data_IF_427001149600
#
_entry.id   IF_427001149600
#
_cell.length_a   1.000
_cell.length_b   1.000
_cell.length_c   1.000
_cell.angle_alpha   90.00
_cell.angle_beta   90.00
_cell.angle_gamma   90.00
#
_symmetry.space_group_name_H-M   'P 1'
#
loop_
_entity.id
_entity.type
_entity.pdbx_description
1 polymer ?
#
# COMPACT_ATOMS: atom_id res chain seq x y z
N UNK A 1 23.23 -2.62 12.98
CA UNK A 1 21.73 -3.35 13.24
C UNK A 1 20.80 -3.49 12.46
N UNK A 2 19.69 -4.63 12.71
CA UNK A 2 18.75 -4.88 11.71
C UNK A 2 19.21 -6.08 10.76
N UNK A 3 20.48 -6.55 10.13
CA UNK A 3 20.40 -8.20 9.64
C UNK A 3 19.16 -8.84 10.39
N UNK A 4 17.70 -9.52 10.18
CA UNK A 4 17.61 -10.86 10.92
C UNK A 4 18.47 -12.16 10.44
N UNK A 5 18.68 -13.07 11.49
CA UNK A 5 19.28 -14.33 11.54
C UNK A 5 18.25 -15.15 10.80
N UNK A 6 17.05 -14.85 10.38
CA UNK A 6 16.09 -15.66 9.34
C UNK A 6 15.21 -14.70 9.14
N UNK A 7 14.21 -15.25 8.17
CA UNK A 7 12.52 -14.70 8.10
C UNK A 7 11.88 -15.94 7.49
N UNK A 8 10.49 -15.69 7.36
CA UNK A 8 9.64 -16.60 7.95
C UNK A 8 8.78 -16.12 5.67
N UNK A 9 9.50 -15.17 5.19
CA UNK A 9 9.28 -14.86 4.01
C UNK A 9 10.57 -13.86 3.35
N UNK A 10 10.90 -14.13 1.64
CA UNK A 10 12.20 -14.02 1.25
C UNK A 10 11.31 -13.57 0.08
N UNK A 11 12.33 -13.01 -1.04
CA UNK A 11 12.05 -12.53 -2.46
C UNK A 11 12.16 -13.83 -3.09
N UNK A 12 11.32 -14.15 -4.56
CA UNK A 12 11.79 -15.03 -5.25
C UNK A 12 11.29 -14.20 -6.82
N UNK A 13 11.37 -14.75 -7.58
CA UNK A 13 11.40 -14.31 -9.08
C UNK A 13 11.24 -15.86 -9.89
N UNK A 14 9.75 -15.46 -10.58
CA UNK A 14 9.34 -16.89 -11.29
C UNK A 14 9.44 -16.36 -12.83
N UNK A 15 10.21 -17.48 -13.46
CA UNK A 15 9.87 -17.14 -15.02
C UNK A 15 8.53 -17.71 -15.57
N UNK A 16 8.12 -17.12 -16.11
CA UNK A 16 6.69 -17.72 -17.06
C UNK A 16 6.99 -18.89 -18.21
N UNK A 17 8.40 -18.75 -19.16
CA UNK A 17 8.59 -19.28 -20.11
C UNK A 17 9.15 -20.83 -19.47
N UNK A 18 10.23 -20.84 -18.41
CA UNK A 18 11.03 -21.60 -18.32
C UNK A 18 10.28 -22.58 -17.28
N UNK A 19 9.42 -21.50 -16.66
CA UNK A 19 8.74 -22.38 -15.03
C UNK A 19 9.73 -22.33 -14.06
N UNK A 20 11.00 -21.58 -14.31
CA UNK A 20 12.25 -21.84 -12.86
C UNK A 20 11.91 -20.65 -12.08
N UNK A 21 12.31 -20.41 -10.67
CA UNK A 21 12.54 -19.95 -9.60
C UNK A 21 13.74 -19.65 -9.14
N UNK A 22 14.26 -18.33 -9.30
CA UNK A 22 15.05 -18.16 -8.62
C UNK A 22 14.77 -17.56 -7.21
N UNK A 23 15.36 -18.13 -6.24
CA UNK A 23 14.86 -17.71 -4.59
C UNK A 23 16.34 -16.42 -4.31
N UNK A 24 15.83 -15.64 -3.56
CA UNK A 24 16.84 -14.45 -3.16
C UNK A 24 16.67 -14.14 -1.52
N UNK A 25 17.76 -14.55 -0.62
CA UNK A 25 17.87 -14.90 0.57
C UNK A 25 18.04 -13.03 0.90
N UNK A 26 16.88 -12.64 1.30
CA UNK A 26 17.19 -11.27 1.81
C UNK A 26 17.38 -11.31 3.64
N UNK A 27 18.23 -9.83 4.07
CA UNK A 27 18.77 -9.91 5.35
C UNK A 27 17.14 -9.20 6.25
N UNK A 28 16.48 -9.11 5.84
CA UNK A 28 14.83 -8.33 6.26
C UNK A 28 14.07 -9.16 5.78
N UNK A 29 12.57 -9.27 6.84
CA UNK A 29 11.14 -9.94 6.14
C UNK A 29 10.52 -9.56 5.23
N UNK A 30 9.86 -10.18 4.60
CA UNK A 30 9.29 -9.69 3.14
C UNK A 30 7.99 -9.96 3.39
N UNK A 31 6.33 -8.96 2.99
CA UNK A 31 4.98 -9.11 3.03
C UNK A 31 4.71 -8.23 1.27
N UNK A 32 4.59 -7.32 1.39
CA UNK A 32 4.00 -6.57 -0.14
C UNK A 32 5.03 -5.76 -0.45
N UNK A 33 4.83 -5.97 -1.69
CA UNK A 33 6.31 -5.89 -2.65
C UNK A 33 5.65 -4.84 -3.92
N UNK A 34 6.76 -3.70 -4.38
CA UNK A 34 5.85 -2.50 -5.26
C UNK A 34 7.20 -2.04 -5.95
N UNK A 35 7.50 -1.75 -7.09
CA UNK A 35 8.61 -1.49 -8.09
C UNK A 35 8.44 -0.09 -7.54
N UNK A 36 9.80 0.24 -7.69
CA UNK A 36 9.64 2.14 -7.90
C UNK A 36 9.80 2.48 -9.63
N UNK A 37 9.47 3.24 -9.55
CA UNK A 37 9.21 4.12 -11.62
C UNK A 37 10.99 4.69 -11.50
N UNK A 38 12.48 3.84 -11.16
CA UNK A 38 13.61 4.44 -11.00
C UNK A 38 14.31 3.56 -11.66
N UNK A 39 15.11 4.15 -12.35
CA UNK A 39 16.27 3.63 -13.48
C UNK A 39 17.16 2.12 -13.07
N UNK A 40 16.70 1.63 -11.62
CA UNK A 40 17.42 0.46 -11.39
C UNK A 40 15.81 -0.74 -11.39
N UNK A 41 14.81 0.00 -11.69
CA UNK A 41 13.65 -0.68 -11.22
C UNK A 41 13.58 -1.65 -9.59
N UNK A 42 13.99 -0.37 -8.54
CA UNK A 42 13.97 -1.20 -7.10
C UNK A 42 13.13 -1.52 -7.10
N UNK A 43 13.01 -3.16 -6.33
CA UNK A 43 11.56 -3.23 -5.44
C UNK A 43 11.81 -2.76 -3.92
N UNK A 44 10.82 -2.59 -3.74
CA UNK A 44 10.59 -2.06 -2.30
C UNK A 44 9.52 -2.85 -1.56
N UNK A 45 10.02 -3.34 -0.17
CA UNK A 45 8.92 -4.55 0.19
C UNK A 45 8.88 -3.87 1.67
N UNK A 46 7.36 -4.36 2.17
CA UNK A 46 7.08 -3.89 3.46
C UNK A 46 7.05 -5.61 4.49
N UNK A 47 7.06 -5.57 5.94
CA UNK A 47 7.08 -6.44 6.44
C UNK A 47 8.10 -6.85 7.05
N UNK A 48 9.21 -5.76 6.88
CA UNK A 48 10.70 -6.09 7.62
C UNK A 48 10.98 -5.81 9.03
N UNK A 49 9.74 -5.33 9.48
CA UNK A 49 9.28 -4.95 11.10
C UNK A 49 10.35 -3.69 11.54
N UNK A 50 11.39 -3.82 11.72
CA UNK A 50 11.96 -2.66 12.08
C UNK A 50 12.82 -1.78 11.42
N UNK A 51 12.63 -2.29 9.76
CA UNK A 51 13.36 -1.93 9.11
C UNK A 51 12.26 -2.04 7.62
N UNK A 52 12.73 -1.07 6.58
CA UNK A 52 12.46 -1.31 5.00
C UNK A 52 13.02 -1.30 4.88
N UNK A 53 12.89 -2.79 3.52
CA UNK A 53 13.79 -3.31 2.85
C UNK A 53 13.74 -3.08 1.07
N UNK A 54 14.94 -3.02 0.51
CA UNK A 54 14.44 -3.01 -0.68
C UNK A 54 16.04 -4.03 -1.51
N UNK A 55 15.41 -4.13 -2.67
CA UNK A 55 16.54 -4.70 -4.10
C UNK A 55 16.49 -4.23 -4.91
N UNK A 56 17.66 -3.91 -5.26
CA UNK A 56 18.02 -3.12 -6.59
C UNK A 56 17.63 -4.35 -7.56
N UNK A 57 16.91 -4.71 -8.45
CA UNK A 57 16.54 -5.93 -9.36
C UNK A 57 17.35 -5.88 -10.18
N UNK A 58 17.60 -4.72 -11.59
CA UNK A 58 18.18 -4.40 -11.97
C UNK A 58 19.72 -4.99 -11.66
N UNK A 59 20.28 -4.09 -10.82
CA UNK A 59 21.59 -5.55 -10.37
C UNK A 59 21.19 -6.69 -9.66
N UNK A 60 20.39 -7.23 -9.53
CA UNK A 60 20.36 -8.22 -9.29
C UNK A 60 20.59 -9.17 -10.34
N UNK A 61 19.74 -9.29 -11.53
CA UNK A 61 19.23 -10.07 -12.89
C UNK A 61 20.56 -9.79 -13.14
N UNK A 62 21.52 -8.53 -13.05
CA UNK A 62 22.87 -8.55 -13.72
C UNK A 62 23.84 -9.91 -13.28
N UNK A 63 23.91 -9.40 -12.29
CA UNK A 63 24.96 -10.36 -11.79
C UNK A 63 24.41 -11.34 -10.70
N UNK A 64 23.29 -11.68 -10.14
CA UNK A 64 22.96 -12.57 -9.42
C UNK A 64 23.44 -12.82 -7.89
N UNK A 65 23.89 -11.92 -7.45
CA UNK A 65 24.74 -11.30 -6.67
C UNK A 65 23.58 -10.55 -5.46
N UNK A 66 23.01 -11.80 -4.66
CA UNK A 66 21.68 -10.59 -3.62
C UNK A 66 22.28 -9.72 -2.36
N UNK A 67 23.39 -10.39 -2.12
CA UNK A 67 23.94 -9.15 -0.67
C UNK A 67 24.08 -8.42 -1.96
N UNK A 68 25.28 -8.12 -2.55
CA UNK A 68 25.41 -6.35 -3.77
C UNK A 68 24.08 -6.21 -3.94
N UNK A 69 22.70 -6.53 -4.16
CA UNK A 69 21.83 -6.09 -4.67
C UNK A 69 20.88 -5.58 -3.57
N UNK A 70 21.07 -5.95 -2.02
CA UNK A 70 19.89 -5.07 -1.33
C UNK A 70 20.33 -4.09 -0.30
N UNK A 71 19.24 -3.75 0.44
CA UNK A 71 19.99 -2.74 1.35
C UNK A 71 18.57 -2.84 2.21
N UNK A 72 18.74 -1.93 3.75
CA UNK A 72 17.64 -1.86 3.91
C UNK A 72 17.97 -0.61 5.36
N UNK A 73 16.69 0.45 5.67
CA UNK A 73 16.46 1.56 6.69
C UNK A 73 15.93 1.06 7.73
N UNK A 74 16.26 1.57 8.91
CA UNK A 74 15.52 1.48 10.34
C UNK A 74 14.75 3.30 9.89
N UNK A 75 13.56 3.05 10.04
CA UNK A 75 12.77 4.34 10.43
C UNK A 75 13.00 5.96 11.60
N UNK A 76 13.80 6.74 10.87
CA UNK A 76 14.35 7.89 12.05
C UNK A 76 13.85 8.81 11.58
N UNK A 77 12.95 9.87 12.53
CA UNK A 77 12.44 11.08 12.42
C UNK A 77 13.74 11.68 13.26
N UNK A 78 13.53 13.04 12.49
CA UNK A 78 14.30 14.04 12.52
C UNK A 78 13.90 14.75 13.73
N UNK A 79 13.86 14.57 15.00
CA UNK A 79 13.30 15.02 16.30
C UNK A 79 14.16 16.30 16.82
N UNK A 80 15.70 16.25 16.22
CA UNK A 80 16.14 16.98 16.63
C UNK A 80 15.98 18.66 15.52
N UNK A 81 15.60 17.92 14.54
CA UNK A 81 14.79 19.43 13.53
C UNK A 81 15.82 19.88 12.41
N UNK A 82 17.44 19.21 12.03
CA UNK A 82 18.69 19.86 11.45
C UNK A 82 18.53 19.09 9.84
N UNK A 83 17.46 18.24 9.84
CA UNK A 83 16.96 17.57 8.34
C UNK A 83 18.15 16.96 8.13
N UNK A 84 19.39 16.19 9.12
CA UNK A 84 20.23 15.38 8.89
C UNK A 84 19.89 14.40 9.56
N UNK A 85 20.16 12.90 9.00
CA UNK A 85 20.17 11.97 10.10
C UNK A 85 21.37 11.64 10.70
N UNK A 86 21.13 12.11 11.94
CA UNK A 86 22.15 12.04 13.26
C UNK A 86 22.29 10.34 13.76
N UNK A 87 23.18 10.60 14.74
CA UNK A 87 22.37 9.36 15.85
C UNK A 87 21.35 9.69 16.31
N UNK A 88 20.46 8.31 16.97
CA UNK A 88 19.32 8.26 17.67
C UNK A 88 19.11 7.68 18.77
N UNK A 89 17.89 8.12 19.49
CA UNK A 89 17.60 7.23 20.40
C UNK A 89 16.66 6.33 20.06
N UNK A 90 16.93 4.97 20.39
CA UNK A 90 16.36 3.66 20.30
C UNK A 90 14.69 3.86 20.99
N UNK A 91 13.81 3.14 20.37
CA UNK A 91 11.88 3.22 20.91
C UNK A 91 11.92 2.68 22.62
N UNK A 92 11.82 3.49 22.69
CA UNK A 92 11.26 3.68 24.48
C UNK A 92 12.47 4.36 25.71
N UNK A 93 13.62 4.78 24.95
CA UNK A 93 14.55 5.48 25.46
C UNK A 93 14.08 6.97 25.51
N UNK A 94 14.49 8.06 26.36
CA UNK A 94 13.92 9.07 26.68
C UNK A 94 14.35 10.39 25.60
N UNK A 95 13.80 10.99 24.85
CA UNK A 95 13.98 12.36 23.78
C UNK A 95 15.37 12.79 23.75
N UNK A 96 16.26 13.27 23.43
CA UNK A 96 17.61 13.96 23.47
C UNK A 96 17.70 14.70 21.81
N UNK A 97 17.30 16.33 22.65
CA UNK A 97 17.56 16.91 21.41
C UNK A 97 18.66 17.56 20.80
N UNK A 98 19.87 16.21 21.17
CA UNK A 98 21.02 17.38 19.93
C UNK A 98 20.66 15.55 19.52
N UNK A 99 19.85 14.62 19.06
CA UNK A 99 19.41 13.12 18.79
C UNK A 99 18.66 12.95 17.85
N UNK A 100 18.19 12.25 17.02
CA UNK A 100 17.23 11.51 16.35
C UNK A 100 16.63 10.45 17.44
N UNK A 101 15.14 10.49 16.52
CA UNK A 101 14.48 9.42 17.50
C UNK A 101 14.05 8.04 16.40
N UNK A 102 14.89 6.85 16.55
CA UNK A 102 14.24 5.53 16.03
C UNK A 102 12.81 5.46 16.73
N UNK A 103 11.35 5.15 15.46
CA UNK A 103 10.17 4.15 15.88
C UNK A 103 10.09 2.91 15.00
N UNK A 104 8.90 2.27 15.79
CA UNK A 104 9.02 1.25 15.65
C UNK A 104 7.69 1.24 14.77
N UNK A 105 7.28 1.60 13.58
CA UNK A 105 6.73 2.10 12.47
C UNK A 105 6.76 1.27 10.86
N UNK A 106 6.87 -0.11 11.57
CA UNK A 106 7.10 -1.11 10.20
C UNK A 106 6.15 -0.76 9.24
N UNK A 107 6.20 -1.18 8.16
CA UNK A 107 5.54 -1.20 6.85
C UNK A 107 4.76 -2.13 6.67
N UNK A 108 3.25 -2.12 6.55
CA UNK A 108 1.93 -3.05 6.20
C UNK A 108 1.75 -3.28 4.54
N UNK A 109 1.38 -2.01 4.08
CA UNK A 109 2.06 -1.60 2.75
C UNK A 109 3.29 -0.97 2.81
N UNK A 110 3.70 -1.16 1.60
CA UNK A 110 4.87 -0.42 0.47
C UNK A 110 4.64 0.42 -0.72
N UNK A 111 4.88 1.38 -1.01
CA UNK A 111 4.20 2.66 -1.83
C UNK A 111 5.64 3.56 -2.22
N UNK A 112 5.89 3.25 -3.21
CA UNK A 112 7.39 4.35 -3.61
C UNK A 112 6.89 5.22 -4.73
N UNK A 113 6.92 6.30 -4.43
CA UNK A 113 6.02 7.67 -4.91
C UNK A 113 6.52 8.08 -5.72
N UNK A 114 5.66 8.03 -6.99
CA UNK A 114 6.69 8.42 -8.10
C UNK A 114 6.24 10.08 -8.60
N UNK A 115 5.96 10.95 -7.45
CA UNK A 115 6.42 12.24 -7.57
C UNK A 115 7.48 12.69 -6.68
N UNK A 116 8.64 12.22 -5.81
CA UNK A 116 9.31 12.61 -5.28
C UNK A 116 10.17 11.30 -4.75
N UNK A 117 10.24 10.46 -5.57
CA UNK A 117 11.07 8.71 -4.82
C UNK A 117 11.18 8.86 -3.28
N UNK A 118 10.49 9.72 -2.45
CA UNK A 118 9.82 8.56 -0.94
C UNK A 118 9.45 8.03 -1.03
N UNK A 119 9.69 6.74 -0.09
CA UNK A 119 8.86 5.55 -0.10
C UNK A 119 7.94 5.45 1.05
N UNK A 120 6.66 5.20 0.88
CA UNK A 120 5.60 5.47 1.73
C UNK A 120 4.46 4.01 2.04
N UNK A 121 4.53 3.71 3.57
CA UNK A 121 3.97 2.59 3.78
C UNK A 121 2.93 3.03 5.07
N UNK A 122 1.63 1.74 5.10
CA UNK A 122 1.00 2.17 5.96
C UNK A 122 1.24 1.59 7.62
N UNK A 123 1.10 1.73 8.36
CA UNK A 123 1.35 1.03 9.62
C UNK A 123 0.09 0.58 10.05
N UNK A 124 0.19 -0.77 10.88
CA UNK A 124 -1.58 -1.36 11.13
C UNK A 124 -1.19 -1.54 12.65
N UNK A 125 -0.58 -0.15 13.33
CA UNK A 125 -0.43 -0.62 14.98
C UNK A 125 -2.02 0.27 15.16
N UNK A 126 -2.36 -0.15 16.28
CA UNK A 126 -3.79 0.72 16.49
C UNK A 126 -2.92 1.98 16.91
N UNK A 127 -4.14 3.37 16.55
CA UNK A 127 -5.45 3.33 15.86
C UNK A 127 -4.64 3.65 14.27
N UNK A 128 -3.78 3.66 13.80
CA UNK A 128 -2.86 3.20 12.37
C UNK A 128 -2.07 4.45 12.69
N UNK A 129 -1.03 4.06 10.82
CA UNK A 129 -0.26 5.46 10.86
C UNK A 129 0.30 5.25 9.06
N UNK A 130 0.12 6.37 8.42
CA UNK A 130 1.07 6.82 6.95
C UNK A 130 2.43 7.07 7.47
N UNK A 131 3.60 6.33 6.84
CA UNK A 131 5.10 6.58 7.14
C UNK A 131 5.12 7.28 6.25
N UNK A 132 6.29 7.67 5.75
CA UNK A 132 6.83 8.43 4.56
C UNK A 132 8.89 7.84 5.03
N UNK A 133 9.37 7.27 4.43
CA UNK A 133 10.87 7.25 4.31
C UNK A 133 11.56 7.95 2.97
N UNK A 134 12.44 8.88 3.21
CA UNK A 134 13.07 9.37 2.56
C UNK A 134 14.51 8.61 1.98
N UNK A 135 14.58 8.16 0.89
CA UNK A 135 16.12 7.45 0.80
C UNK A 135 16.84 8.15 0.35
N UNK A 136 17.13 9.50 0.37
CA UNK A 136 18.23 10.46 0.12
C UNK A 136 18.62 10.90 1.20
N UNK A 137 17.81 11.07 2.54
CA UNK A 137 18.15 12.01 3.27
C UNK A 137 18.28 10.51 4.62
N UNK A 138 17.81 9.95 4.50
CA UNK A 138 17.45 8.38 5.25
C UNK A 138 16.63 8.70 6.65
N UNK A 139 15.90 10.00 6.25
CA UNK A 139 14.68 10.08 7.12
C UNK A 139 13.54 9.66 6.98
N UNK A 140 12.61 9.85 7.95
CA UNK A 140 11.63 9.37 8.13
C UNK A 140 10.13 9.99 8.76
N UNK A 141 9.40 10.26 8.20
CA UNK A 141 7.73 10.97 9.44
C UNK A 141 6.78 10.12 9.26
N UNK A 142 6.27 9.98 10.19
CA UNK A 142 4.37 9.40 10.56
C UNK A 142 3.58 10.51 11.07
N UNK A 143 2.59 10.25 10.35
CA UNK A 143 1.53 10.75 10.40
C UNK A 143 0.23 9.34 11.10
N UNK A 144 -0.02 9.67 12.79
CA UNK A 144 -1.24 8.89 12.78
C UNK A 144 -2.64 9.43 11.91
N UNK A 145 -3.52 8.15 11.92
CA UNK A 145 -4.78 8.35 11.55
C UNK A 145 -5.10 8.84 12.63
N UNK A 146 -6.23 10.41 12.61
CA UNK A 146 -6.66 11.01 13.23
C UNK A 146 -8.02 10.28 13.72
N UNK A 147 -9.37 10.63 14.75
CA UNK A 147 -10.68 10.48 14.60
C UNK A 147 -11.17 11.20 12.85
N UNK A 148 -12.02 10.91 12.57
CA UNK A 148 -12.89 9.36 12.93
C UNK A 148 -12.10 8.14 12.07
N UNK A 149 -11.17 7.86 11.40
CA UNK A 149 -10.90 7.12 10.75
C UNK A 149 -9.77 6.25 12.30
N UNK A 150 -9.77 4.62 11.95
CA UNK A 150 -8.60 3.94 12.96
C UNK A 150 -8.28 2.91 11.95
N UNK A 151 -7.90 1.68 12.61
CA UNK A 151 -7.43 0.53 11.88
C UNK A 151 -7.25 0.30 10.45
N UNK A 152 -5.62 1.19 10.34
CA UNK A 152 -4.98 1.01 8.67
C UNK A 152 -4.92 -0.32 8.65
N UNK A 153 -4.89 -0.60 6.98
CA UNK A 153 -4.43 -1.83 6.54
C UNK A 153 -3.68 -1.63 5.36
N UNK A 154 -4.50 -1.85 4.10
CA UNK A 154 -3.78 -1.63 2.98
C UNK A 154 -3.73 -0.18 2.61
N UNK A 155 -2.56 0.63 1.53
CA UNK A 155 -2.54 1.13 1.35
C UNK A 155 -1.89 1.45 -0.20
N UNK A 156 -2.07 2.17 -1.01
CA UNK A 156 -1.64 2.99 -1.83
C UNK A 156 -1.77 4.61 -2.17
N UNK A 157 -0.56 4.77 -3.37
CA UNK A 157 -0.02 6.10 -3.54
C UNK A 157 -0.50 6.72 -4.99
N UNK A 158 -1.43 7.81 -5.11
CA UNK A 158 -1.32 7.96 -6.60
C UNK A 158 -0.45 9.29 -7.19
N UNK A 159 -0.49 9.42 -8.26
CA UNK A 159 0.82 10.00 -9.07
C UNK A 159 1.04 11.19 -8.80
N UNK A 160 0.68 11.65 -7.38
CA UNK A 160 0.89 13.27 -6.92
C UNK A 160 1.68 13.31 -5.58
N UNK A 161 1.73 12.03 -4.94
CA UNK A 161 2.03 11.90 -3.72
C UNK A 161 0.50 11.74 -2.56
N UNK A 162 -0.16 11.67 -2.92
CA UNK A 162 -1.50 11.33 -2.01
C UNK A 162 -1.40 10.04 -1.29
N UNK A 163 -1.80 9.90 -0.51
CA UNK A 163 -1.96 8.36 0.08
C UNK A 163 -2.99 8.05 -0.22
N UNK A 164 -3.52 6.72 -0.07
CA UNK A 164 -5.02 6.40 -0.05
C UNK A 164 -4.89 5.09 1.10
N UNK A 165 -5.49 5.04 1.92
CA UNK A 165 -5.97 3.84 2.45
C UNK A 165 -7.06 3.40 3.17
N UNK A 166 -7.21 1.96 3.28
CA UNK A 166 -8.45 1.46 3.80
C UNK A 166 -8.41 1.52 5.16
N UNK A 167 -9.23 1.71 6.16
CA UNK A 167 -9.62 1.75 7.86
C UNK A 167 -10.79 1.00 7.83
N UNK A 168 -10.43 0.33 8.90
CA UNK A 168 -11.31 -0.56 9.97
C UNK A 168 -12.32 0.65 9.88
N UNK A 169 -12.25 1.81 10.31
CA UNK A 169 -12.95 2.61 10.90
C UNK A 169 -14.69 2.86 9.78
N UNK A 170 -14.79 1.81 8.45
CA UNK A 170 -15.38 2.00 7.21
C UNK A 170 -15.20 3.17 6.58
N UNK A 171 -14.05 3.72 6.25
CA UNK A 171 -13.28 4.76 5.10
C UNK A 171 -12.40 4.67 4.55
N UNK A 172 -12.66 5.15 3.03
CA UNK A 172 -11.34 5.39 2.85
C UNK A 172 -10.51 6.52 2.96
N UNK A 173 -9.41 6.72 3.61
CA UNK A 173 -8.37 7.34 4.09
C UNK A 173 -7.60 7.97 3.20
N UNK A 174 -7.64 9.62 2.97
CA UNK A 174 -6.95 9.87 2.12
C UNK A 174 -5.72 10.72 3.09
N UNK A 175 -4.78 10.91 2.81
CA UNK A 175 -3.78 11.78 3.00
C UNK A 175 -2.87 12.38 2.19
N UNK A 176 -3.15 14.25 2.60
CA UNK A 176 -1.76 14.87 1.55
C UNK A 176 -1.11 15.50 2.56
N UNK A 177 0.15 15.41 2.13
CA UNK A 177 1.10 16.03 3.09
C UNK A 177 1.45 17.44 2.90
N UNK A 178 1.11 17.98 1.51
CA UNK A 178 0.92 19.55 1.31
C UNK A 178 -0.19 20.02 1.83
N UNK A 179 -0.69 19.60 2.23
CA UNK A 179 -2.17 20.31 3.16
C UNK A 179 -1.42 20.53 4.59
N UNK A 180 -0.25 19.64 4.93
CA UNK A 180 0.24 20.21 6.45
C UNK A 180 0.97 21.55 6.79
N UNK A 181 0.54 22.10 7.55
CA UNK A 181 0.61 23.62 7.81
C UNK A 181 1.75 23.90 9.15
N UNK A 182 2.17 22.45 10.20
CA UNK A 182 2.99 22.52 10.86
C UNK A 182 4.11 22.11 10.45
N UNK A 183 5.58 22.09 11.50
CA UNK A 183 6.93 22.31 11.10
C UNK A 183 7.04 20.10 11.02
N UNK A 184 7.11 19.63 9.53
CA UNK A 184 7.29 17.97 9.24
C UNK A 184 8.70 17.51 10.10
N UNK A 185 9.06 17.93 10.57
CA UNK A 185 10.50 17.05 12.12
C UNK A 185 10.60 18.31 13.09
N UNK A 186 11.29 17.94 14.17
CA UNK A 186 11.46 18.50 15.29
C UNK A 186 10.64 17.51 16.15
N UNK A 187 10.93 18.09 17.16
CA UNK A 187 10.32 17.30 18.76
C UNK A 187 8.86 16.97 18.81
N UNK A 188 7.82 17.96 18.19
CA UNK A 188 6.85 17.73 18.04
C UNK A 188 5.93 17.20 16.88
N UNK A 189 6.92 17.02 15.54
CA UNK A 189 6.90 16.13 14.23
C UNK A 189 6.72 14.69 14.72
N UNK A 190 5.97 13.99 15.74
CA UNK A 190 6.04 12.42 16.23
C UNK A 190 5.06 11.62 15.76
N UNK A 191 3.78 12.45 15.15
CA UNK A 191 2.43 11.67 14.56
C UNK A 191 1.48 12.67 14.24
N UNK A 192 1.37 13.53 14.93
CA UNK A 192 -0.19 13.88 14.79
C UNK A 192 0.02 15.51 15.08
N UNK A 193 0.76 15.84 14.07
CA UNK A 193 1.17 17.23 13.94
C UNK A 193 0.77 17.61 12.66
N UNK A 194 0.23 16.95 11.67
CA UNK A 194 -0.55 17.01 10.52
C UNK A 194 -2.00 16.50 10.56
N UNK A 195 -3.20 16.72 11.31
CA UNK A 195 -4.46 16.42 10.60
C UNK A 195 -4.70 16.96 9.84
N UNK A 196 -4.65 18.27 9.75
CA UNK A 196 -4.89 18.64 8.21
C UNK A 196 -5.16 18.32 7.11
N UNK A 197 -4.18 17.34 7.32
CA UNK A 197 -3.18 16.58 5.93
C UNK A 197 -4.26 15.27 5.61
N UNK A 198 -5.30 15.13 6.63
CA UNK A 198 -6.69 13.98 6.30
C UNK A 198 -7.87 14.26 5.54
N UNK A 199 -8.11 13.07 5.06
CA UNK A 199 -9.54 13.90 4.50
C UNK A 199 -10.10 12.32 4.77
N UNK A 200 -11.46 12.01 5.26
CA UNK A 200 -12.52 10.24 5.41
C UNK A 200 -13.30 10.01 4.48
N UNK A 201 -13.44 9.22 3.47
CA UNK A 201 -14.38 8.98 2.56
C UNK A 201 -14.99 7.91 2.93
N UNK A 202 -16.18 7.91 3.74
CA UNK A 202 -17.50 6.89 4.05
C UNK A 202 -17.97 5.88 3.01
N UNK A 203 -17.69 4.44 3.42
CA UNK A 203 -17.62 3.50 2.64
C UNK A 203 -18.78 3.04 2.47
N UNK A 204 -19.38 2.56 0.92
CA UNK A 204 -20.73 2.14 0.95
C UNK A 204 -21.21 1.31 2.01
N UNK A 205 -22.50 0.89 2.04
CA UNK A 205 -22.85 -0.39 3.18
C UNK A 205 -23.75 -0.04 4.22
N UNK A 206 -23.90 -0.73 5.18
CA UNK A 206 -24.90 -0.50 6.46
C UNK A 206 -24.28 -0.31 7.39
N UNK A 207 -24.56 0.80 8.36
CA UNK A 207 -23.62 0.75 9.64
C UNK A 207 -24.62 -0.07 10.71
N UNK A 208 -24.11 -0.31 11.94
CA UNK A 208 -24.66 -0.75 12.65
C UNK A 208 -25.65 0.42 13.56
N UNK A 209 -27.06 -0.02 14.38
CA UNK A 209 -27.97 0.66 14.29
C UNK A 209 -27.37 1.24 15.55
N UNK A 210 -26.71 1.12 16.53
CA UNK A 210 -26.30 2.23 17.61
C UNK A 210 -24.73 2.69 17.44
N UNK A 211 -24.30 2.42 16.16
CA UNK A 211 -22.95 3.51 15.35
C UNK A 211 -23.23 3.98 14.21
N UNK A 212 -23.75 4.63 13.91
CA UNK A 212 -24.54 5.03 12.20
C UNK A 212 -23.29 5.50 11.36
N UNK A 213 -22.45 6.09 12.66
CA UNK A 213 -20.79 7.05 11.80
C UNK A 213 -20.12 5.79 11.29
N UNK A 214 -19.88 4.51 11.76
CA UNK A 214 -19.08 3.61 11.09
C UNK A 214 -19.89 2.59 10.08
N UNK A 215 -18.83 2.50 8.88
CA UNK A 215 -19.80 1.57 7.85
C UNK A 215 -19.03 0.41 7.68
N UNK A 216 -20.02 -1.06 8.03
CA UNK A 216 -19.66 -2.38 7.83
C UNK A 216 -19.36 -2.67 6.53
N UNK A 217 -17.65 -2.52 6.04
CA UNK A 217 -17.63 -2.70 5.25
C UNK A 217 -15.80 -3.76 5.37
N UNK A 218 -15.45 -4.71 4.72
CA UNK A 218 -14.15 -5.24 5.03
C UNK A 218 -13.36 -5.07 4.04
N UNK A 219 -12.94 -4.01 3.75
CA UNK A 219 -11.64 -3.28 3.30
C UNK A 219 -10.37 -3.80 3.74
N UNK A 220 -9.78 -4.63 2.67
CA UNK A 220 -8.61 -4.86 2.94
C UNK A 220 -7.23 -4.10 2.48
N UNK A 221 -7.22 -3.89 1.69
CA UNK A 221 -6.53 -2.65 0.59
C UNK A 221 -6.93 -1.83 -0.36
N UNK A 222 -6.56 -0.82 -0.49
CA UNK A 222 -6.74 0.64 -1.28
C UNK A 222 -5.94 0.17 -2.25
N UNK A 223 -6.17 0.52 -3.77
CA UNK A 223 -5.36 0.70 -5.37
C UNK A 223 -5.38 2.37 -5.71
N UNK A 224 -4.76 2.58 -6.28
CA UNK A 224 -4.63 3.87 -7.01
C UNK A 224 -4.99 3.12 -8.69
N UNK A 225 -5.67 3.92 -9.51
CA UNK A 225 -5.44 3.62 -10.96
C UNK A 225 -4.51 4.45 -11.65
N UNK A 226 -3.68 5.17 -11.14
CA UNK A 226 -2.38 5.94 -11.81
C UNK A 226 -2.61 5.87 -13.09
N UNK A 227 -2.89 5.06 -14.10
CA UNK A 227 -2.94 5.27 -15.52
C UNK A 227 -3.90 4.90 -16.45
N UNK A 228 -5.18 4.91 -15.87
CA UNK A 228 -6.69 4.84 -16.17
C UNK A 228 -6.80 3.22 -16.91
N UNK A 229 -6.18 2.53 -15.87
CA UNK A 229 -6.04 0.90 -16.97
C UNK A 229 -7.68 0.20 -16.29
N UNK A 230 -8.55 1.11 -15.51
CA UNK A 230 -10.00 0.63 -15.72
C UNK A 230 -11.05 1.28 -16.55
N UNK A 231 -10.44 2.59 -17.21
CA UNK A 231 -11.24 3.50 -18.15
C UNK A 231 -11.91 4.42 -17.42
N UNK A 232 -11.54 4.87 -15.69
CA UNK A 232 -12.54 5.75 -14.72
C UNK A 232 -11.90 7.19 -15.10
N UNK A 233 -10.80 7.01 -15.72
CA UNK A 233 -9.37 8.31 -15.05
C UNK A 233 -8.28 7.82 -14.70
N UNK A 234 -7.45 8.59 -14.93
CA UNK A 234 -5.99 8.53 -13.95
C UNK A 234 -6.42 9.11 -12.89
N UNK A 235 -5.16 8.44 -11.90
CA UNK A 235 -5.21 8.83 -10.21
C UNK A 235 -6.56 8.22 -9.72
N UNK A 236 -6.93 7.31 -9.93
CA UNK A 236 -8.56 6.98 -9.26
C UNK A 236 -8.37 6.08 -8.59
N UNK A 237 -8.65 6.57 -7.05
CA UNK A 237 -8.53 5.46 -5.70
C UNK A 237 -9.78 4.75 -5.98
N UNK A 238 -9.20 3.40 -5.59
CA UNK A 238 -10.30 2.02 -5.51
C UNK A 238 -9.99 1.89 -4.15
N UNK A 239 -10.77 0.88 -3.42
CA UNK A 239 -10.86 0.30 -2.13
C UNK A 239 -11.52 -1.43 -2.35
N UNK A 240 -10.87 -2.26 -1.87
CA UNK A 240 -11.72 -3.66 -1.88
C UNK A 240 -12.64 -3.22 -1.41
N UNK A 241 -13.80 -3.82 -1.49
CA UNK A 241 -15.54 -3.84 -1.32
C UNK A 241 -15.53 -5.74 -0.95
N UNK A 242 -15.05 -6.23 -0.30
CA UNK A 242 -15.21 -7.76 0.20
C UNK A 242 -16.60 -7.48 0.45
N UNK A 243 -17.37 -7.33 0.86
CA UNK A 243 -19.09 -7.18 1.62
C UNK A 243 -20.12 -6.81 0.64
N UNK A 244 -19.25 -6.52 -0.59
CA UNK A 244 -19.97 -6.13 -2.07
C UNK A 244 -19.33 -6.98 -2.71
N UNK A 245 -18.87 -7.66 -2.73
CA UNK A 245 -18.12 -9.00 -3.21
C UNK A 245 -17.55 -8.19 -4.98
N UNK A 246 -16.80 -6.95 -4.68
CA UNK A 246 -16.18 -6.46 -5.23
C UNK A 246 -15.10 -5.39 -4.95
N UNK A 247 -15.37 -4.14 -5.89
CA UNK A 247 -14.23 -2.98 -5.45
C UNK A 247 -15.19 -2.20 -5.85
N UNK A 248 -14.39 -0.90 -4.74
CA UNK A 248 -15.36 0.48 -5.11
C UNK A 248 -14.20 1.74 -5.33
N UNK A 249 -14.46 2.46 -6.71
CA UNK A 249 -14.09 3.03 -7.11
C UNK A 249 -14.65 4.87 -6.74
N UNK A 250 -13.29 5.61 -6.13
CA UNK A 250 -13.86 6.69 -5.78
C UNK A 250 -13.71 7.92 -6.91
N UNK A 251 -14.78 8.56 -7.96
CA UNK A 251 -14.77 9.21 -8.73
C UNK A 251 -15.70 10.29 -8.26
N UNK A 252 -15.03 11.82 -8.47
CA UNK A 252 -15.48 13.17 -8.46
C UNK A 252 -16.52 12.91 -6.64
N UNK A 253 -15.95 12.65 -5.71
CA UNK A 253 -16.48 12.62 -4.52
C UNK A 253 -17.26 11.57 -4.26
N UNK A 254 -17.77 10.52 -5.36
CA UNK A 254 -19.04 9.30 -5.11
C UNK A 254 -18.00 8.19 -5.52
N UNK A 255 -18.60 7.45 -5.05
CA UNK A 255 -18.18 5.63 -5.19
C UNK A 255 -18.75 4.54 -6.09
N UNK A 256 -18.17 4.43 -7.39
CA UNK A 256 -19.07 3.62 -8.19
C UNK A 256 -18.66 2.33 -7.47
N UNK A 257 -19.50 1.04 -7.60
CA UNK A 257 -19.29 0.04 -7.05
C UNK A 257 -19.83 -0.92 -8.28
N UNK A 258 -17.95 -1.56 -8.55
CA UNK A 258 -18.12 -2.95 -9.77
C UNK A 258 -17.99 -4.29 -8.70
N UNK A 259 -19.12 -4.90 -9.47
CA UNK A 259 -19.24 -5.83 -8.40
C UNK A 259 -19.27 -7.42 -9.11
N UNK A 260 -18.82 -8.19 -8.40
CA UNK A 260 -19.00 -9.55 -9.16
C UNK A 260 -20.61 -10.36 -8.90
N UNK A 261 -21.44 -10.35 -9.64
CA UNK A 261 -22.66 -10.64 -9.23
C UNK A 261 -22.59 -12.55 -9.05
N UNK A 262 -21.38 -13.32 -10.06
CA UNK A 262 -21.58 -14.43 -9.25
C UNK A 262 -19.86 -15.13 -9.66
N UNK A 263 -19.40 -16.01 -8.79
CA UNK A 263 -19.76 -16.82 -7.96
C UNK A 263 -20.12 -15.82 -6.79
N UNK A 264 -20.98 -15.84 -5.72
CA UNK A 264 -21.17 -14.94 -4.35
C UNK A 264 -20.03 -15.70 -3.63
N UNK A 265 -19.46 -14.68 -2.27
CA UNK A 265 -18.40 -14.93 -1.78
C UNK A 265 -17.11 -14.31 -2.42
N UNK A 266 -16.90 -13.36 -3.30
CA UNK A 266 -16.19 -12.58 -3.92
C UNK A 266 -14.88 -11.90 -2.86
N UNK A 267 -14.04 -12.51 -2.47
CA UNK A 267 -13.32 -11.99 -1.24
C UNK A 267 -11.84 -11.37 -1.87
N UNK A 268 -11.48 -10.67 -2.21
CA UNK A 268 -10.42 -9.46 -2.79
C UNK A 268 -9.21 -9.50 -1.51
N UNK A 269 -7.44 -9.70 -1.65
CA UNK A 269 -6.97 -9.22 -0.46
C UNK A 269 -5.78 -8.39 -1.26
N UNK A 270 -5.60 -7.72 -2.77
CA UNK A 270 -5.33 -7.01 -3.49
C UNK A 270 -5.36 -7.35 -5.47
N UNK A 271 -5.55 -6.15 -5.99
CA UNK A 271 -5.88 -6.49 -7.26
C UNK A 271 -4.80 -5.31 -8.25
N UNK A 272 -4.55 -5.41 -9.39
CA UNK A 272 -3.71 -4.76 -10.38
C UNK A 272 -4.61 -4.33 -11.79
N UNK A 273 -4.06 -3.37 -12.36
CA UNK A 273 -4.53 -2.46 -13.32
C UNK A 273 -3.44 -3.07 -14.09
N UNK A 274 -4.41 -3.63 -15.46
CA UNK A 274 -2.86 -3.58 -17.02
C UNK A 274 -3.59 -2.69 -17.97
N UNK A 275 -3.07 -2.56 -18.91
CA UNK A 275 -2.86 -2.06 -20.01
C UNK A 275 -2.04 -2.88 -21.48
N UNK A 276 -3.10 -3.61 -21.49
CA UNK A 276 -2.75 -5.32 -22.79
C UNK A 276 -2.39 -4.67 -23.98
N UNK A 277 -3.24 -3.78 -24.86
CA UNK A 277 -3.16 -2.76 -25.77
C UNK A 277 -3.83 -1.50 -25.74
N UNK A 278 -3.01 -0.47 -26.07
CA UNK A 278 -3.29 1.04 -25.61
C UNK A 278 -4.24 1.17 -26.82
N UNK A 279 -4.09 0.73 -28.32
CA UNK A 279 -4.73 0.88 -29.21
C UNK A 279 -6.32 0.49 -29.49
N UNK A 280 -6.51 -0.89 -28.53
CA UNK A 280 -7.48 -1.48 -28.47
C UNK A 280 -8.74 -1.11 -27.79
N UNK A 281 -8.55 0.25 -26.95
CA UNK A 281 -9.80 1.00 -26.02
C UNK A 281 -9.77 0.32 -24.90
N UNK A 282 -11.00 -0.32 -24.58
CA UNK A 282 -11.34 -0.21 -23.12
C UNK A 282 -11.56 -2.25 -23.21
N UNK A 283 -11.42 -2.70 -24.54
CA UNK A 283 -10.84 -3.96 -25.04
C UNK A 283 -9.24 -4.55 -23.98
N UNK A 284 -8.44 -3.33 -24.59
CA UNK A 284 -7.02 -3.47 -24.07
C UNK A 284 -7.00 -3.45 -22.61
N UNK A 285 -7.44 -3.00 -22.31
CA UNK A 285 -7.36 -2.73 -20.67
C UNK A 285 -8.45 -2.92 -19.47
N UNK A 286 -7.95 -2.90 -17.92
CA UNK A 286 -8.91 -3.78 -17.39
C UNK A 286 -8.14 -4.22 -15.87
N UNK A 287 -9.27 -4.38 -14.87
CA UNK A 287 -8.29 -4.83 -13.51
C UNK A 287 -8.81 -6.51 -13.69
N UNK A 288 -7.93 -6.62 -12.94
CA UNK A 288 -7.72 -8.16 -12.83
C UNK A 288 -7.53 -8.64 -11.26
N UNK A 289 -8.73 -9.06 -10.66
CA UNK A 289 -8.43 -9.39 -9.07
C UNK A 289 -8.97 -10.56 -8.52
N UNK A 290 -8.15 -11.11 -7.77
CA UNK A 290 -8.00 -12.33 -7.58
C UNK A 290 -9.49 -12.84 -6.27
N UNK A 291 -9.67 -13.75 -6.44
CA UNK A 291 -10.39 -14.34 -5.14
C UNK A 291 -9.14 -14.59 -4.03
N UNK A 292 -9.26 -13.81 -2.97
CA UNK A 292 -8.35 -14.74 -2.03
C UNK A 292 -8.75 -15.21 -0.74
N UNK A 293 -9.90 -15.99 -1.07
CA UNK A 293 -10.62 -17.16 -0.13
C UNK A 293 -9.68 -18.17 0.09
N UNK A 294 -9.30 -18.76 1.37
CA UNK A 294 -8.26 -19.26 1.49
C UNK A 294 -8.88 -20.56 1.28
N UNK A 295 -10.41 -21.13 1.22
CA UNK A 295 -11.48 -21.79 1.00
C UNK A 295 -12.36 -22.33 0.07
N UNK A 296 -11.70 -21.88 -0.82
CA UNK A 296 -12.72 -21.96 -2.18
C UNK A 296 -13.67 -23.05 -2.15
N UNK A 297 -13.18 -24.28 -1.40
CA UNK A 297 -14.16 -25.08 -1.53
C UNK A 297 -15.67 -25.23 -0.75
N UNK A 298 -15.60 -24.22 0.10
CA UNK A 298 -16.86 -23.46 1.00
C UNK A 298 -17.54 -22.49 0.10
N UNK A 299 -17.22 -21.92 -1.20
CA UNK A 299 -18.26 -21.20 -2.06
C UNK A 299 -19.15 -22.36 -2.66
N UNK A 300 -19.66 -21.14 -3.59
CA UNK A 300 -21.05 -21.99 -4.09
C UNK A 300 -20.91 -23.34 -4.80
N UNK A 301 -19.96 -23.12 -5.41
CA UNK A 301 -19.49 -24.37 -6.65
C UNK A 301 -18.93 -25.37 -5.81
N UNK A 302 -18.76 -25.43 -4.48
CA UNK A 302 -18.45 -26.71 -3.49
C UNK A 302 -16.81 -27.27 -3.73
N UNK A 303 -16.81 -28.64 -3.20
CA UNK A 303 -16.27 -28.95 -3.40
C UNK A 303 -15.06 -29.37 -4.85
N UNK A 304 -13.94 -29.29 -4.54
CA UNK A 304 -12.42 -28.98 -6.29
C UNK A 304 -12.79 -27.67 -6.88
N UNK A 305 -13.35 -26.47 -6.37
CA UNK A 305 -13.45 -25.31 -6.56
C UNK A 305 -12.02 -24.61 -6.02
N UNK A 306 -11.58 -24.12 -7.37
CA UNK A 306 -10.16 -23.19 -7.48
C UNK A 306 -10.00 -21.92 -7.31
N UNK A 307 -9.19 -21.19 -6.77
CA UNK A 307 -8.74 -19.62 -6.95
C UNK A 307 -9.39 -19.12 -8.31
N UNK A 308 -10.47 -17.98 -8.27
CA UNK A 308 -10.57 -17.68 -9.56
C UNK A 308 -10.04 -15.81 -9.53
N UNK A 309 -9.48 -15.56 -10.73
CA UNK A 309 -9.40 -14.19 -11.07
C UNK A 309 -10.84 -13.60 -12.55
N UNK A 310 -10.93 -12.74 -11.77
CA UNK A 310 -11.68 -11.83 -12.34
C UNK A 310 -11.96 -10.89 -13.21
N UNK A 311 -11.53 -10.97 -13.96
CA UNK A 311 -10.83 -9.72 -15.43
C UNK A 311 -12.18 -8.70 -15.49
N UNK A 312 -12.26 -7.55 -15.03
CA UNK A 312 -13.35 -6.30 -15.28
C UNK A 312 -12.81 -5.47 -16.52
N UNK A 313 -14.00 -4.78 -17.10
CA UNK A 313 -13.92 -4.12 -18.55
C UNK A 313 -14.69 -3.19 -18.32
N UNK A 314 -14.42 -2.08 -18.59
CA UNK A 314 -15.76 -1.22 -18.21
C UNK A 314 -15.85 -0.45 -19.77
N UNK A 315 -16.71 -0.85 -20.40
CA UNK A 315 -16.86 0.03 -22.04
C UNK A 315 -17.46 1.73 -21.68
N UNK A 316 -17.11 2.16 -22.77
CA UNK A 316 -17.27 3.40 -22.70
C UNK A 316 -19.03 4.21 -22.96
N UNK A 317 -19.16 2.93 -23.57
CA UNK A 317 -20.79 3.27 -24.12
C UNK A 317 -21.19 1.32 -24.05
N UNK A 318 -22.56 1.50 -23.95
CA UNK A 318 -23.38 0.53 -23.84
C UNK A 318 -23.51 -0.69 -25.27
N UNK A 319 -22.87 0.52 -26.43
CA UNK A 319 -23.34 -0.05 -27.74
C UNK A 319 -21.70 -0.02 -28.51
N UNK A 320 -20.64 0.07 -27.10
CA UNK A 320 -18.96 -0.82 -28.00
C UNK A 320 -19.04 -1.84 -28.00
N UNK A 321 -18.69 -2.28 -29.42
CA UNK A 321 -18.30 -3.74 -29.70
C UNK A 321 -17.21 -4.20 -29.55
#
# INVERSE_FOLDING_TARGET
LFPTNSSGRHLAIYEPDTGEYTFIDTCYGTHHLQFAADEDNTLWTSGGGDVIGFLNSKLFLETGDAEAAQGWSPLILDTNGNGVRDEWVEPGEPANSDMDTRVRAGYYAVMPNPADGSIWGSNNAYPGAIVRFDPETGLGEKFNVPLPGYSSRGADIDSNGVVWVALGSGHLGEFDRRKCTGPLNGPEATGDHCPEGWSFHELPGPSFITHSDIKVESSYYAFVDQHNTFGLGENVPMVIGNLYDGVHALVDGEFIIVRTPYPLGFYTKGFEGRIDDPDAGWKGRGLWIPSGGRNPWFLEDGKGTHPIVTHFQLRTSPLDK
#
